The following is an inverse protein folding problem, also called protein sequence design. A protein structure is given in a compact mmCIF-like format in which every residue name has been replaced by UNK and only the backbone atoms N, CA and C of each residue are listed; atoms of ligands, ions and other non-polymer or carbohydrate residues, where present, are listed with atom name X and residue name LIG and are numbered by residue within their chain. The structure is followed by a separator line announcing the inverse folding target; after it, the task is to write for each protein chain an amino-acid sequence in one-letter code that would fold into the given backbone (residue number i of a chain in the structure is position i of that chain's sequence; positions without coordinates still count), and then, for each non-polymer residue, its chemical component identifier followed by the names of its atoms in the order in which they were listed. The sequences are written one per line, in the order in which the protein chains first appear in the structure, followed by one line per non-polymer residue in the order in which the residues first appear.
data_IF_215888214832
#
_entry.id   IF_215888214832
#
_cell.length_a   1.000
_cell.length_b   1.000
_cell.length_c   1.000
_cell.angle_alpha   90.00
_cell.angle_beta   90.00
_cell.angle_gamma   90.00
#
_symmetry.space_group_name_H-M   'P 1'
#
loop_
_entity.id
_entity.type
_entity.pdbx_description
1 polymer ?
#
# COMPACT_ATOMS: atom_id res chain seq x y z
N UNK A 1 0.30 15.74 -20.25
CA UNK A 1 1.05 15.01 -19.48
C UNK A 1 2.50 15.32 -20.31
N UNK A 2 3.42 15.15 -19.11
CA UNK A 2 4.99 15.63 -20.19
C UNK A 2 5.29 14.06 -19.89
N UNK A 3 6.01 13.87 -20.96
CA UNK A 3 6.49 13.14 -21.18
C UNK A 3 7.89 12.34 -20.25
N UNK A 4 8.09 12.74 -19.38
CA UNK A 4 9.11 12.69 -18.34
C UNK A 4 8.97 11.41 -16.91
N UNK A 5 7.60 11.34 -17.12
CA UNK A 5 7.13 10.13 -16.26
C UNK A 5 7.64 8.91 -16.50
N UNK A 6 9.07 8.69 -16.22
CA UNK A 6 9.76 7.32 -16.29
C UNK A 6 8.89 5.95 -15.60
N UNK A 7 7.77 5.79 -16.50
CA UNK A 7 6.58 5.06 -16.01
C UNK A 7 7.40 4.15 -14.46
N UNK A 8 7.18 4.52 -13.40
CA UNK A 8 7.61 4.16 -12.18
C UNK A 8 7.30 2.66 -11.91
N UNK A 9 5.71 2.19 -12.44
CA UNK A 9 5.55 0.58 -12.52
C UNK A 9 5.96 -0.12 -13.49
N UNK A 10 6.97 0.22 -13.84
CA UNK A 10 8.22 -0.38 -15.15
C UNK A 10 9.55 -0.82 -14.34
N UNK A 11 9.71 0.32 -13.40
CA UNK A 11 11.33 0.47 -12.68
C UNK A 11 10.99 -0.95 -11.64
N UNK A 12 11.56 -2.24 -11.78
CA UNK A 12 12.20 -3.19 -10.91
C UNK A 12 12.44 -2.48 -9.78
N UNK A 13 13.52 -2.07 -9.56
CA UNK A 13 14.12 -1.11 -8.75
C UNK A 13 13.16 -0.54 -7.47
N UNK A 14 12.40 0.69 -8.72
CA UNK A 14 11.42 1.07 -7.54
C UNK A 14 10.32 -0.01 -6.47
N UNK A 15 10.22 -1.30 -7.18
CA UNK A 15 9.20 -2.25 -6.66
C UNK A 15 10.14 -2.67 -5.34
N UNK A 16 11.32 -3.01 -5.63
CA UNK A 16 12.28 -3.91 -4.97
C UNK A 16 12.31 -3.13 -3.45
N UNK A 17 13.05 -1.58 -3.78
CA UNK A 17 12.98 -0.77 -2.09
C UNK A 17 11.94 -0.55 -1.81
N UNK A 18 11.00 0.25 -2.76
CA UNK A 18 9.43 -0.35 -1.80
C UNK A 18 9.06 -1.35 -0.75
N UNK A 19 9.29 -2.30 -1.90
CA UNK A 19 9.06 -3.76 -0.75
C UNK A 19 9.93 -3.88 0.51
N UNK A 20 10.59 -3.66 0.18
CA UNK A 20 12.27 -3.91 1.60
C UNK A 20 12.13 -2.63 2.64
N UNK A 21 11.58 -1.33 2.60
CA UNK A 21 11.59 -0.26 2.97
C UNK A 21 10.14 -0.75 3.99
N UNK A 22 9.22 -1.55 3.26
CA UNK A 22 7.91 -1.57 3.73
C UNK A 22 8.17 -2.69 4.72
N UNK A 23 8.62 -3.34 4.23
CA UNK A 23 8.86 -4.83 5.16
C UNK A 23 9.49 -5.23 6.53
N UNK A 24 10.80 -3.79 6.21
CA UNK A 24 11.89 -3.86 6.69
C UNK A 24 10.63 -2.94 8.16
N UNK A 25 9.94 -1.98 8.26
CA UNK A 25 9.74 -1.18 9.00
C UNK A 25 8.23 -1.79 9.72
N UNK A 26 7.90 -2.61 9.09
CA UNK A 26 7.16 -3.63 9.50
C UNK A 26 7.04 -4.73 10.25
N UNK A 27 8.40 -5.49 9.90
CA UNK A 27 9.45 -6.51 11.20
C UNK A 27 9.75 -5.70 11.83
N UNK A 28 10.04 -4.22 12.20
CA UNK A 28 10.80 -3.55 13.03
C UNK A 28 9.42 -3.45 14.55
N UNK A 29 8.31 -2.62 13.68
CA UNK A 29 7.08 -2.72 14.49
C UNK A 29 6.78 -3.96 14.73
N UNK A 30 7.36 -4.80 14.59
CA UNK A 30 6.88 -6.46 15.30
C UNK A 30 7.90 -6.63 16.33
N UNK A 31 9.13 -6.15 16.48
CA UNK A 31 10.10 -6.32 17.01
C UNK A 31 11.43 -8.06 16.38
N UNK A 32 10.80 -7.81 15.03
CA UNK A 32 11.50 -8.73 14.07
C UNK A 32 12.78 -8.18 13.69
N UNK A 33 14.17 -8.05 13.94
CA UNK A 33 15.21 -7.42 13.37
C UNK A 33 15.25 -8.26 11.62
N UNK A 34 15.15 -7.47 10.87
CA UNK A 34 15.41 -7.70 9.73
C UNK A 34 16.11 -6.99 8.45
N UNK A 35 17.28 -7.47 8.26
CA UNK A 35 18.10 -6.29 7.31
C UNK A 35 17.63 -5.63 6.24
N UNK A 36 17.72 -4.52 5.84
CA UNK A 36 17.25 -4.09 4.37
C UNK A 36 17.89 -4.50 3.71
N UNK A 37 18.59 -5.07 3.36
CA UNK A 37 20.06 -5.61 2.21
C UNK A 37 19.69 -6.95 2.59
N UNK A 38 19.41 -8.20 3.45
CA UNK A 38 18.88 -9.38 3.14
C UNK A 38 17.22 -9.41 2.30
N UNK A 39 16.43 -7.96 2.58
CA UNK A 39 15.59 -8.21 2.08
C UNK A 39 15.36 -7.64 0.79
N UNK A 40 16.35 -7.07 0.68
CA UNK A 40 16.15 -6.34 -1.23
C UNK A 40 16.98 -7.37 -2.12
N UNK A 41 17.77 -8.46 -1.02
CA UNK A 41 18.42 -9.42 -2.47
C UNK A 41 17.42 -10.48 -2.57
N UNK A 42 16.87 -10.71 -1.41
CA UNK A 42 15.60 -11.78 -1.96
C UNK A 42 14.40 -11.42 -2.88
N UNK A 43 14.08 -10.03 -3.08
CA UNK A 43 13.24 -9.10 -4.02
C UNK A 43 14.14 -9.41 -5.08
N UNK A 44 15.48 -9.04 -5.61
CA UNK A 44 16.30 -9.04 -6.65
C UNK A 44 16.07 -10.24 -6.65
N UNK A 45 16.83 -11.29 -6.24
CA UNK A 45 16.52 -12.81 -6.74
C UNK A 45 15.38 -13.67 -7.05
N UNK A 46 14.33 -12.75 -6.73
CA UNK A 46 13.05 -13.39 -6.47
C UNK A 46 13.07 -14.95 -5.33
N UNK A 47 13.53 -14.97 -4.49
CA UNK A 47 13.84 -15.82 -3.17
C UNK A 47 12.42 -16.12 -2.75
N UNK A 48 11.82 -15.29 -2.11
CA UNK A 48 10.12 -14.92 -1.74
C UNK A 48 8.91 -15.71 -2.73
N UNK A 49 9.32 -16.17 -3.69
CA UNK A 49 8.88 -16.89 -4.43
C UNK A 49 8.96 -18.67 -4.43
N UNK A 50 10.33 -19.18 -3.95
CA UNK A 50 10.43 -20.62 -3.01
C UNK A 50 9.29 -21.09 -2.42
N UNK A 51 9.46 -21.59 -1.65
CA UNK A 51 9.07 -22.25 -0.82
C UNK A 51 10.31 -22.54 0.76
N UNK A 52 11.33 -22.55 0.51
CA UNK A 52 12.67 -22.43 0.79
C UNK A 52 13.13 -21.26 1.70
N UNK A 53 12.25 -20.36 1.61
CA UNK A 53 12.34 -18.97 2.03
C UNK A 53 11.93 -18.83 3.73
N UNK A 54 11.04 -19.81 3.64
CA UNK A 54 10.50 -19.69 5.14
C UNK A 54 11.17 -20.68 5.95
N UNK A 55 12.52 -20.78 5.47
CA UNK A 55 13.12 -21.54 6.61
C UNK A 55 14.73 -20.28 7.25
N UNK A 56 14.31 -19.10 6.45
CA UNK A 56 15.05 -18.01 6.57
C UNK A 56 14.30 -16.67 7.02
N UNK A 57 13.05 -16.26 7.01
CA UNK A 57 12.07 -15.43 7.52
C UNK A 57 10.58 -16.05 8.34
N UNK A 58 10.24 -15.38 8.98
CA UNK A 58 9.11 -15.80 9.65
C UNK A 58 7.80 -15.98 8.69
N UNK A 59 6.34 -16.88 8.98
CA UNK A 59 5.69 -16.81 7.37
C UNK A 59 4.77 -15.26 7.61
N UNK A 60 4.60 -14.63 8.01
CA UNK A 60 3.98 -13.41 7.78
C UNK A 60 4.75 -12.36 6.79
N UNK A 61 6.22 -12.31 7.29
CA UNK A 61 6.94 -11.90 6.74
C UNK A 61 6.62 -12.20 4.74
N UNK A 62 7.26 -13.54 5.25
CA UNK A 62 6.88 -14.29 3.36
C UNK A 62 5.71 -13.70 3.16
N UNK A 63 4.93 -13.60 3.71
CA UNK A 63 3.53 -13.41 2.99
C UNK A 63 2.95 -12.38 2.79
N UNK A 64 3.60 -11.34 3.34
CA UNK A 64 3.57 -9.99 2.81
C UNK A 64 4.53 -9.45 1.63
N UNK A 65 5.38 -10.07 1.61
CA UNK A 65 6.48 -9.86 0.53
C UNK A 65 5.77 -10.34 -1.21
N UNK A 66 5.50 -11.81 -0.64
CA UNK A 66 4.39 -12.55 -1.72
C UNK A 66 2.93 -11.49 -1.99
N UNK A 67 2.38 -11.31 -1.02
CA UNK A 67 1.76 -10.34 -1.40
C UNK A 67 1.85 -9.03 -2.15
N UNK A 68 3.25 -8.55 -1.89
CA UNK A 68 3.32 -7.33 -2.33
C UNK A 68 3.98 -8.02 -4.06
N UNK A 69 4.76 -8.90 -4.11
CA UNK A 69 4.91 -9.12 -5.12
C UNK A 69 3.63 -9.36 -6.44
N UNK A 70 2.46 -10.08 -6.15
CA UNK A 70 1.31 -10.39 -6.54
C UNK A 70 0.91 -8.60 -6.80
N UNK A 71 0.87 -8.00 -6.28
CA UNK A 71 0.55 -6.70 -6.33
C UNK A 71 0.70 -6.03 -7.73
N UNK A 72 2.37 -6.09 -7.45
CA UNK A 72 3.40 -5.62 -8.86
C UNK A 72 2.89 -6.16 -10.45
N UNK A 73 3.13 -7.32 -10.04
CA UNK A 73 2.21 -8.41 -11.20
C UNK A 73 1.02 -7.99 -11.61
N UNK A 74 0.24 -7.53 -10.87
CA UNK A 74 -1.09 -7.34 -11.07
C UNK A 74 -1.15 -5.73 -11.74
N UNK A 75 -0.63 -4.64 -11.03
CA UNK A 75 -0.63 -3.46 -11.27
C UNK A 75 0.15 -3.08 -12.85
N UNK A 76 1.37 -4.22 -13.17
CA UNK A 76 2.08 -4.51 -14.54
C UNK A 76 0.94 -4.84 -15.66
N UNK A 77 0.57 -5.92 -15.57
CA UNK A 77 -0.84 -6.33 -15.92
C UNK A 77 -2.14 -5.25 -16.39
N UNK A 78 -2.16 -4.70 -15.55
CA UNK A 78 -3.48 -3.46 -15.71
C UNK A 78 -2.89 -2.35 -16.71
N UNK A 79 -1.64 -1.70 -16.44
CA UNK A 79 -0.84 -0.75 -17.60
C UNK A 79 -0.71 -1.52 -18.38
N UNK A 80 -0.41 -2.37 -18.81
CA UNK A 80 -0.69 -2.76 -20.56
C UNK A 80 -1.82 -3.24 -20.99
N UNK A 81 -2.89 -3.36 -20.46
CA UNK A 81 -4.46 -3.04 -20.32
C UNK A 81 -4.59 -1.42 -20.78
N UNK A 82 -4.05 -0.98 -20.05
CA UNK A 82 -4.34 0.61 -20.36
C UNK A 82 -3.75 1.02 -21.17
N UNK A 83 -2.42 0.51 -21.91
CA UNK A 83 -1.47 1.01 -22.70
C UNK A 83 -2.49 0.39 -23.86
N UNK A 84 -2.47 -1.04 -24.18
CA UNK A 84 -3.76 -1.48 -25.01
C UNK A 84 -4.78 -0.80 -25.81
N UNK A 85 -5.66 -0.70 -24.50
CA UNK A 85 -7.21 -0.26 -24.59
C UNK A 85 -7.48 1.74 -24.53
N UNK A 86 -6.03 2.18 -24.35
CA UNK A 86 -6.44 3.43 -23.71
C UNK A 86 -7.38 3.85 -22.95
N UNK A 87 -8.11 2.81 -22.51
CA UNK A 87 -9.42 2.94 -21.49
C UNK A 87 -8.34 2.73 -20.01
N UNK A 88 -8.68 3.32 -18.79
CA UNK A 88 -8.45 3.39 -17.44
C UNK A 88 -9.28 1.92 -16.81
N UNK A 89 -8.09 0.99 -16.68
CA UNK A 89 -8.63 -0.33 -16.27
C UNK A 89 -8.72 -0.51 -14.53
N UNK A 90 -8.86 -1.43 -14.78
CA UNK A 90 -9.65 -1.60 -13.19
C UNK A 90 -9.14 -2.92 -12.29
N UNK A 91 -9.06 -2.67 -11.26
CA UNK A 91 -8.29 -4.00 -10.71
C UNK A 91 -9.49 -5.07 -10.25
N UNK A 92 -9.65 -6.48 -10.25
CA UNK A 92 -10.69 -6.80 -10.22
C UNK A 92 -10.79 -7.59 -9.09
N UNK A 93 -12.12 -7.58 -8.58
CA UNK A 93 -11.84 -7.42 -7.21
C UNK A 93 -11.71 -9.49 -6.84
N UNK A 94 -11.68 -10.39 -7.42
CA UNK A 94 -10.90 -11.57 -7.52
C UNK A 94 -9.39 -11.66 -7.25
N UNK A 95 -9.14 -10.50 -7.93
CA UNK A 95 -7.80 -10.37 -8.00
C UNK A 95 -6.89 -9.68 -7.00
N UNK A 96 -7.74 -8.57 -6.19
CA UNK A 96 -7.85 -8.35 -4.96
C UNK A 96 -7.68 -8.98 -3.73
N UNK A 97 -8.97 -10.01 -3.98
CA UNK A 97 -8.77 -11.17 -3.09
C UNK A 97 -7.96 -11.90 -3.36
N UNK A 98 -7.18 -12.57 -4.35
CA UNK A 98 -6.00 -13.23 -4.05
C UNK A 98 -5.02 -13.00 -3.31
N UNK A 99 -4.49 -11.22 -4.08
CA UNK A 99 -3.44 -10.95 -3.01
C UNK A 99 -3.72 -10.73 -1.30
N UNK A 100 -5.13 -11.02 -1.62
CA UNK A 100 -5.52 -10.77 0.53
C UNK A 100 -5.83 -12.52 0.91
N UNK A 101 -5.73 -13.31 0.10
CA UNK A 101 -5.25 -14.86 0.63
C UNK A 101 -4.08 -14.92 0.71
N UNK A 102 -3.24 -14.32 -0.50
CA UNK A 102 -1.69 -14.54 0.02
C UNK A 102 -1.34 -14.06 1.27
N UNK A 103 -1.69 -13.10 1.64
CA UNK A 103 -1.39 -11.86 3.18
C UNK A 103 -1.75 -12.89 4.43
N UNK A 104 -3.04 -13.42 4.06
CA UNK A 104 -3.74 -14.14 4.65
C UNK A 104 -4.35 -15.61 4.29
N UNK A 105 -3.28 -17.09 4.03
CA UNK A 105 -3.46 -18.31 4.50
C UNK A 105 -4.41 -18.56 4.95
N UNK A 106 -4.91 -18.68 5.70
CA UNK A 106 -5.99 -19.07 6.88
C UNK A 106 -7.72 -18.50 6.45
N UNK A 107 -8.03 -17.79 5.62
CA UNK A 107 -8.79 -17.39 4.69
C UNK A 107 -9.30 -16.62 5.61
N UNK A 108 -9.05 -16.11 6.87
CA UNK A 108 -10.03 -15.29 7.44
C UNK A 108 -10.16 -14.15 6.67
N UNK A 109 -11.56 -13.24 6.89
CA UNK A 109 -12.04 -12.66 6.13
C UNK A 109 -12.43 -12.05 4.71
N UNK A 110 -11.78 -13.52 4.24
CA UNK A 110 -12.01 -13.68 2.53
C UNK A 110 -12.98 -13.31 2.10
N UNK A 111 -14.12 -13.74 3.11
CA UNK A 111 -15.86 -13.35 2.72
C UNK A 111 -16.59 -11.91 2.06
N UNK A 112 -15.56 -10.79 2.39
CA UNK A 112 -15.84 -9.68 2.64
C UNK A 112 -15.55 -9.14 1.04
N UNK A 113 -14.95 -10.48 0.16
CA UNK A 113 -15.11 -10.15 -1.07
C UNK A 113 -16.22 -10.69 -2.13
N UNK A 114 -16.73 -11.49 -1.41
CA UNK A 114 -18.01 -12.12 -2.09
C UNK A 114 -19.37 -11.42 -2.42
N UNK A 115 -19.69 -10.51 -1.83
CA UNK A 115 -20.75 -9.39 -1.77
C UNK A 115 -22.29 -10.35 -1.44
N UNK A 116 -21.73 -11.07 -0.14
CA UNK A 116 -23.38 -11.91 0.15
C UNK A 116 -23.35 -11.20 1.89
N UNK A 117 -22.77 -10.25 2.22
CA UNK A 117 -23.01 -9.96 3.46
C UNK A 117 -23.57 -8.25 3.02
N UNK A 118 -23.83 -7.50 4.29
CA UNK A 118 -23.97 -6.15 4.48
C UNK A 118 -22.77 -5.59 4.02
N UNK A 119 -21.66 -6.11 5.61
CA UNK A 119 -20.32 -6.10 5.70
C UNK A 119 -19.25 -5.93 4.55
N UNK A 120 -19.82 -7.13 3.79
CA UNK A 120 -18.98 -7.33 2.21
C UNK A 120 -19.30 -6.53 1.37
N UNK A 121 -20.67 -6.09 1.33
CA UNK A 121 -20.82 -5.21 0.11
C UNK A 121 -20.52 -3.17 0.64
N UNK A 122 -20.32 -3.34 2.14
CA UNK A 122 -20.20 -1.74 2.28
C UNK A 122 -18.47 -2.17 2.15
N UNK A 123 -17.46 -3.01 2.51
CA UNK A 123 -16.12 -3.31 2.17
C UNK A 123 -15.84 -2.75 0.48
N UNK A 124 -16.93 -3.71 -0.49
CA UNK A 124 -16.37 -3.61 -1.69
C UNK A 124 -17.08 -2.46 -2.51
N UNK A 125 -18.22 -1.56 -1.70
CA UNK A 125 -18.52 -0.89 -2.67
C UNK A 125 -17.25 0.25 -2.01
N UNK A 126 -16.65 0.64 -0.90
CA UNK A 126 -15.76 1.46 -0.49
C UNK A 126 -14.59 1.29 -1.23
N UNK A 127 -14.06 0.13 -1.66
CA UNK A 127 -13.21 -0.07 -2.76
C UNK A 127 -13.23 0.47 -4.31
N UNK A 128 -14.59 0.72 -4.66
CA UNK A 128 -14.69 0.63 -5.55
C UNK A 128 -15.38 2.37 -5.72
N UNK A 129 -15.46 3.14 -4.55
CA UNK A 129 -15.35 4.25 -4.48
C UNK A 129 -14.01 5.52 -4.68
N UNK A 130 -13.39 4.49 -3.48
CA UNK A 130 -11.93 4.72 -3.72
C UNK A 130 -11.47 5.26 -5.09
N UNK A 131 -11.23 3.92 -5.71
CA UNK A 131 -11.01 3.86 -7.43
C UNK A 131 -11.67 4.86 -8.22
N UNK A 132 -12.99 5.29 -8.42
CA UNK A 132 -13.93 6.18 -8.95
C UNK A 132 -13.14 7.01 -8.62
N UNK A 133 -12.93 7.58 -7.11
CA UNK A 133 -12.49 9.33 -6.66
C UNK A 133 -10.94 9.99 -6.82
N UNK A 134 -10.08 8.66 -7.10
CA UNK A 134 -8.96 8.45 -7.47
C UNK A 134 -8.29 9.07 -8.68
N UNK A 135 -9.19 8.90 -9.90
CA UNK A 135 -8.82 9.00 -10.87
C UNK A 135 -9.17 10.85 -11.41
N UNK A 136 -9.98 11.44 -10.29
CA UNK A 136 -9.91 12.94 -10.93
C UNK A 136 -9.04 13.41 -10.46
N UNK A 137 -8.17 12.83 -9.57
CA UNK A 137 -7.30 13.86 -8.76
C UNK A 137 -5.83 14.06 -9.40
N UNK A 138 -5.03 15.12 -9.47
CA UNK A 138 -4.26 15.68 -10.58
C UNK A 138 -2.62 16.01 -9.79
N UNK A 139 -2.87 16.23 -8.33
CA UNK A 139 -1.77 16.49 -7.12
C UNK A 139 -1.52 15.45 -6.54
N UNK A 140 -0.22 15.22 -5.81
CA UNK A 140 0.16 14.40 -5.34
C UNK A 140 -0.76 14.68 -3.67
N UNK A 141 -0.16 15.31 -3.30
CA UNK A 141 -1.18 16.18 -1.97
C UNK A 141 -2.73 15.95 -1.90
N UNK A 142 -3.77 16.24 -3.08
CA UNK A 142 -4.68 15.85 -3.62
C UNK A 142 -5.31 14.40 -3.16
N UNK A 143 -4.53 13.42 -3.95
CA UNK A 143 -4.40 11.42 -3.52
C UNK A 143 -3.74 11.36 -2.46
N UNK A 144 -2.94 11.83 -1.65
CA UNK A 144 -2.27 11.26 -0.46
C UNK A 144 -3.53 11.59 0.27
N UNK A 145 -4.07 13.05 0.33
CA UNK A 145 -5.38 13.34 1.24
C UNK A 145 -6.26 12.41 1.38
N UNK A 146 -6.52 11.78 -0.07
CA UNK A 146 -7.72 11.09 -0.35
C UNK A 146 -7.38 9.77 0.46
N UNK A 147 -6.20 9.35 -0.04
CA UNK A 147 -5.67 8.29 0.48
C UNK A 147 -5.65 7.88 1.99
N UNK A 148 -5.45 8.73 2.28
CA UNK A 148 -4.95 8.79 4.00
C UNK A 148 -6.56 8.71 5.22
N UNK A 149 -7.40 9.85 4.18
CA UNK A 149 -8.62 9.97 4.74
C UNK A 149 -9.37 8.52 4.52
N UNK A 150 -9.30 7.55 3.21
CA UNK A 150 -9.89 6.23 3.39
C UNK A 150 -9.22 5.28 3.90
N UNK A 151 -7.71 5.55 4.28
CA UNK A 151 -6.98 4.54 4.87
C UNK A 151 -7.54 4.54 6.36
N UNK A 152 -7.39 5.61 7.12
CA UNK A 152 -8.14 5.72 8.28
C UNK A 152 -9.31 5.27 8.66
N UNK A 153 -10.20 5.16 7.62
CA UNK A 153 -11.21 5.14 8.03
C UNK A 153 -11.46 3.47 7.80
N UNK A 154 -11.22 3.47 7.12
CA UNK A 154 -10.71 1.66 6.52
C UNK A 154 -10.91 1.16 8.14
N UNK A 155 -9.24 1.51 8.75
CA UNK A 155 -8.91 1.13 9.69
C UNK A 155 -10.01 1.70 11.10
N UNK A 156 -10.36 2.25 11.35
CA UNK A 156 -12.09 1.93 11.94
C UNK A 156 -12.76 1.35 11.68
N UNK A 157 -13.06 1.01 10.79
CA UNK A 157 -14.45 -0.17 10.56
C UNK A 157 -13.45 -1.57 10.77
N UNK A 158 -12.84 -1.84 11.11
CA UNK A 158 -11.69 -2.89 11.14
C UNK A 158 -12.23 -4.32 10.62
N UNK A 159 -12.24 -3.62 9.31
CA UNK A 159 -13.15 -5.27 8.52
C UNK A 159 -12.39 -6.24 8.37
N UNK A 160 -10.78 -6.09 8.35
CA UNK A 160 -10.09 -7.43 7.91
C UNK A 160 -9.22 -7.54 9.11
N UNK A 161 -9.49 -6.86 10.22
CA UNK A 161 -8.75 -7.32 11.60
C UNK A 161 -7.52 -6.58 11.89
N UNK A 162 -6.78 -7.63 12.36
CA UNK A 162 -5.02 -7.04 12.69
C UNK A 162 -4.55 -7.39 11.60
N UNK A 163 -4.78 -7.32 10.21
CA UNK A 163 -4.46 -7.28 8.73
C UNK A 163 -4.85 -5.54 7.98
N UNK A 164 -5.66 -4.85 8.80
CA UNK A 164 -6.26 -3.80 8.38
C UNK A 164 -4.80 -2.68 8.12
N UNK A 165 -4.02 -2.49 8.32
CA UNK A 165 -2.83 -1.81 8.57
C UNK A 165 -2.42 -2.44 7.50
N UNK A 166 -1.56 -3.29 7.18
CA UNK A 166 -0.56 -4.07 6.19
C UNK A 166 -1.31 -3.92 4.90
N UNK A 167 -2.39 -4.47 5.23
CA UNK A 167 -3.43 -4.80 3.48
C UNK A 167 -3.75 -2.95 3.19
N UNK A 168 -4.49 -2.16 3.84
CA UNK A 168 -4.26 -1.04 3.21
C UNK A 168 -2.69 -0.07 2.96
N UNK A 169 -1.53 -0.39 3.49
CA UNK A 169 -0.47 0.02 3.15
C UNK A 169 0.10 -0.80 1.56
N UNK A 170 -0.24 -1.80 1.59
CA UNK A 170 0.64 -2.60 0.15
C UNK A 170 -1.30 -1.84 -0.64
N UNK A 171 -1.76 -1.54 -0.58
CA UNK A 171 -2.78 -0.64 -1.17
C UNK A 171 -2.62 0.11 -1.84
N UNK A 172 -2.14 1.43 -0.81
CA UNK A 172 -1.57 2.69 -1.38
C UNK A 172 -0.42 3.07 -1.41
N UNK A 173 0.52 2.08 -1.28
CA UNK A 173 1.85 2.02 -2.37
C UNK A 173 1.38 1.87 -3.66
N UNK A 174 0.92 0.42 -3.58
CA UNK A 174 0.69 0.10 -4.88
C UNK A 174 0.03 1.17 -5.80
N UNK A 175 -0.75 1.67 -5.35
CA UNK A 175 -1.55 2.95 -5.87
C UNK A 175 -0.63 4.00 -6.39
N UNK A 176 -0.22 4.80 -5.66
CA UNK A 176 0.60 5.94 -5.84
C UNK A 176 1.87 5.63 -7.08
N UNK A 177 2.28 4.47 -7.09
CA UNK A 177 3.13 3.65 -8.43
C UNK A 177 2.49 3.73 -9.65
N UNK A 178 1.14 3.17 -9.59
CA UNK A 178 0.19 3.17 -10.42
C UNK A 178 -0.34 4.04 -11.16
N UNK A 179 -0.52 5.31 -10.49
CA UNK A 179 -0.62 6.78 -11.01
C UNK A 179 0.32 7.42 -11.19
N UNK A 180 1.69 7.51 -11.04
CA UNK A 180 2.72 7.65 -11.08
C UNK A 180 3.55 8.86 -10.53
N UNK A 181 3.18 8.87 -9.07
CA UNK A 181 3.30 9.19 -7.86
C UNK A 181 4.76 8.69 -7.19
N UNK A 182 5.06 9.01 -6.44
CA UNK A 182 6.07 8.54 -5.46
C UNK A 182 5.56 7.61 -4.52
N UNK A 183 6.04 6.05 -4.23
CA UNK A 183 5.43 5.76 -2.52
C UNK A 183 5.80 6.49 -1.62
N UNK A 184 4.87 5.95 -0.50
CA UNK A 184 5.62 6.51 0.95
C UNK A 184 6.74 6.07 1.22
N UNK A 185 7.70 6.89 1.91
CA UNK A 185 9.31 6.45 1.85
C UNK A 185 9.11 5.85 3.16
N UNK A 186 8.85 4.56 3.60
CA UNK A 186 9.04 3.81 4.52
C UNK A 186 10.43 3.25 5.21
N UNK A 187 11.85 3.99 4.82
CA UNK A 187 12.73 3.55 5.29
C UNK A 187 12.83 3.69 6.69
N UNK A 188 13.66 2.83 7.48
CA UNK A 188 13.89 3.75 9.19
C UNK A 188 14.55 4.89 9.07
N UNK A 189 15.58 5.21 8.30
CA UNK A 189 16.54 6.58 8.17
C UNK A 189 15.59 8.16 8.37
N UNK A 190 14.31 7.49 7.47
CA UNK A 190 13.47 8.37 8.03
C UNK A 190 12.16 8.15 8.60
N UNK A 191 12.39 7.19 9.80
CA UNK A 191 11.40 6.66 10.93
C UNK A 191 9.89 5.86 10.09
N UNK A 192 10.31 5.19 9.34
CA UNK A 192 9.44 4.57 8.47
C UNK A 192 8.09 3.84 9.35
N UNK A 193 8.67 3.20 10.52
CA UNK A 193 8.18 3.03 11.91
C UNK A 193 6.77 3.70 12.35
N UNK A 194 7.36 5.30 12.21
CA UNK A 194 6.58 6.12 12.72
C UNK A 194 5.02 6.07 12.61
N UNK A 195 4.89 5.92 10.86
CA UNK A 195 4.03 5.84 10.49
C UNK A 195 2.73 4.67 10.98
N UNK A 196 2.65 3.84 11.34
CA UNK A 196 1.80 3.13 12.25
C UNK A 196 1.41 3.39 13.41
N UNK A 197 2.67 4.39 14.14
CA UNK A 197 2.33 4.89 15.56
C UNK A 197 1.41 6.47 15.08
N UNK A 198 1.66 7.38 14.07
CA UNK A 198 0.52 8.04 13.92
C UNK A 198 -0.56 7.41 13.40
N UNK A 199 -0.67 7.00 12.37
CA UNK A 199 -2.21 5.74 12.64
C UNK A 199 -2.41 5.47 13.68
N UNK A 200 -2.24 5.06 14.67
CA UNK A 200 -2.99 4.60 15.99
C UNK A 200 -3.64 5.82 16.73
N UNK A 201 -2.18 6.78 16.24
CA UNK A 201 -2.59 7.96 17.41
C UNK A 201 -3.98 8.92 16.81
N UNK A 202 -4.10 8.89 15.64
CA UNK A 202 -5.01 9.65 14.26
C UNK A 202 -6.39 8.86 14.60
N UNK A 203 -6.44 7.69 14.73
CA UNK A 203 -7.16 6.76 14.58
C UNK A 203 -8.49 6.74 16.05
N UNK A 204 -7.74 7.01 17.51
CA UNK A 204 -8.15 7.50 18.21
C UNK A 204 -8.82 8.57 18.39
N UNK A 205 -8.46 9.35 17.87
CA UNK A 205 -8.81 10.94 17.96
C UNK A 205 -10.31 11.29 17.32
N UNK A 206 -10.11 10.05 15.23
CA UNK A 206 -11.03 10.67 14.50
C UNK A 206 -12.25 9.79 14.71
N UNK A 207 -11.90 8.46 15.21
CA UNK A 207 -13.28 7.41 15.48
C UNK A 207 -14.63 8.58 15.87
N UNK A 208 -14.40 9.39 16.42
CA UNK A 208 -15.87 10.04 17.03
C UNK A 208 -16.11 10.80 15.83
N UNK A 209 -15.65 11.53 14.93
CA UNK A 209 -15.89 12.55 13.87
C UNK A 209 -16.25 11.90 12.59
N UNK A 210 -17.39 12.34 12.08
CA UNK A 210 -17.67 12.31 10.78
C UNK A 210 -16.34 11.85 10.09
N UNK A 211 -16.70 11.31 8.71
CA UNK A 211 -15.47 11.59 7.70
C UNK A 211 -15.24 12.77 7.54
N UNK A 212 -16.07 13.36 6.73
CA UNK A 212 -16.69 14.69 5.84
C UNK A 212 -15.77 15.48 6.89
N UNK A 213 -15.42 15.59 8.33
CA UNK A 213 -14.98 16.77 9.25
C UNK A 213 -13.84 16.75 9.26
N UNK A 214 -13.31 15.29 9.18
CA UNK A 214 -11.94 14.73 9.32
C UNK A 214 -10.61 16.03 8.87
N UNK A 215 -11.28 16.18 7.79
CA UNK A 215 -9.78 17.65 6.89
C UNK A 215 -9.93 18.57 7.46
N UNK A 216 -10.59 19.25 8.69
CA UNK A 216 -10.51 20.16 9.20
C UNK A 216 -10.12 19.96 11.02
N UNK A 217 -9.80 18.27 11.27
CA UNK A 217 -9.13 17.86 12.61
C UNK A 217 -7.49 18.26 12.30
N UNK A 218 -7.06 18.72 13.30
CA UNK A 218 -5.85 19.37 13.58
C UNK A 218 -4.95 18.09 13.40
N UNK A 219 -5.41 16.28 14.24
CA UNK A 219 -4.52 15.79 14.08
C UNK A 219 -4.25 15.12 12.66
N UNK A 220 -5.10 15.13 11.87
CA UNK A 220 -5.77 14.90 10.30
C UNK A 220 -4.65 15.47 9.98
N UNK A 221 -4.41 16.90 9.56
CA UNK A 221 -3.60 17.77 8.99
C UNK A 221 -2.02 17.56 9.42
N UNK A 222 -2.18 17.21 10.62
CA UNK A 222 -0.38 17.08 11.24
C UNK A 222 0.16 15.56 10.29
N UNK A 223 -0.91 14.48 10.14
CA UNK A 223 -0.70 13.44 9.05
C UNK A 223 -1.00 13.67 8.03
N UNK A 224 -1.35 13.73 7.61
CA UNK A 224 -1.53 14.35 6.50
C UNK A 224 0.10 14.96 5.94
N UNK A 225 0.50 16.11 6.61
CA UNK A 225 1.61 16.48 6.52
C UNK A 225 2.88 15.54 6.72
N UNK A 226 2.93 14.87 6.99
CA UNK A 226 3.77 13.41 6.84
C UNK A 226 3.65 12.83 6.05
N UNK A 227 2.53 12.57 5.96
CA UNK A 227 2.20 11.52 4.32
C UNK A 227 2.75 12.12 3.35
N UNK A 228 2.48 13.63 3.21
CA UNK A 228 2.82 14.47 2.29
C UNK A 228 4.48 14.40 2.07
N UNK A 229 5.15 14.92 3.15
CA UNK A 229 6.50 14.53 3.26
C UNK A 229 7.52 13.26 2.94
N UNK A 230 6.93 12.04 3.01
CA UNK A 230 7.12 10.82 2.70
C UNK A 230 7.09 10.25 1.06
N UNK A 231 5.89 10.93 0.45
CA UNK A 231 5.94 10.94 -0.68
C UNK A 231 7.11 11.55 -1.51
N UNK A 232 7.16 12.80 -1.05
CA UNK A 232 8.38 13.73 -1.85
C UNK A 232 9.71 13.55 -1.45
N UNK A 233 10.44 13.06 0.01
CA UNK A 233 11.42 12.48 0.00
C UNK A 233 11.62 10.95 -1.28
N UNK A 234 11.02 10.11 -1.76
CA UNK A 234 11.31 9.19 -2.12
C UNK A 234 12.57 9.40 -3.74
N UNK A 235 12.11 10.83 -4.82
CA UNK A 235 12.43 11.19 -5.99
C UNK A 235 13.43 12.05 -5.96
N UNK A 236 14.07 12.27 -4.59
CA UNK A 236 15.49 13.44 -3.80
C UNK A 236 16.45 11.97 -4.51
N UNK A 237 16.20 10.54 -4.68
CA UNK A 237 16.79 9.61 -4.94
C UNK A 237 17.74 9.20 -6.51
N UNK A 238 17.23 10.64 -7.01
CA UNK A 238 17.80 10.54 -9.16
C UNK A 238 19.22 10.53 -9.00
N UNK A 239 20.15 10.64 -7.82
CA UNK A 239 21.03 10.02 -7.41
C UNK A 239 21.35 8.43 -7.82
N UNK A 240 20.49 7.50 -7.45
CA UNK A 240 20.83 6.13 -7.95
C UNK A 240 20.44 5.28 -9.61
N UNK A 241 19.67 6.19 -10.37
CA UNK A 241 19.81 5.90 -12.00
C UNK A 241 21.19 6.44 -12.38
N UNK A 242 21.65 5.71 -12.28
CA UNK A 242 23.34 5.24 -13.41
C UNK A 242 23.07 3.73 -13.85
#
# INVERSE_FOLDING_TARGET
MNSKSKKLYENKFIWNIVGSEFLQSYALSKKINLSFEEIYDCFVDDEFLDDEIYNIFEPEVVNIARAWIELKNKTFKLKEAEAKTGEICNFPLNELKEVYGILVPNNENTELFDLKSEKSKDFVSTLVYIKKNLYGRKTVESVVEFLLQYRLWFLTQNWVGENANVFSMLLIQSVLIYIGFSPLNLSIQENGEEIFCVDRNSLNQLKEEPIEDWNNNKFFKEHLGVYIEKTNGFFDIDQFIV
#
